data_IF_193953560765
#
_entry.id   IF_193953560765
#
_cell.length_a   1.000
_cell.length_b   1.000
_cell.length_c   1.000
_cell.angle_alpha   90.00
_cell.angle_beta   90.00
_cell.angle_gamma   90.00
#
_symmetry.space_group_name_H-M   'P 1'
#
loop_
_entity.id
_entity.type
_entity.pdbx_description
1 polymer ?
#
# COMPACT_ATOMS: atom_id res chain seq x y z
N UNK A 1 -30.43 29.37 42.04
CA UNK A 1 -31.68 28.44 42.47
C UNK A 1 -32.12 27.14 41.88
N UNK A 2 -30.98 25.82 42.40
CA UNK A 2 -31.58 24.71 43.05
C UNK A 2 -31.92 23.55 41.94
N UNK A 3 -32.04 22.52 41.93
CA UNK A 3 -31.23 21.46 42.63
C UNK A 3 -30.37 20.32 41.55
N UNK A 4 -28.95 20.27 42.07
CA UNK A 4 -28.45 18.43 42.97
C UNK A 4 -29.37 17.42 42.86
N UNK A 5 -29.12 16.22 42.53
CA UNK A 5 -28.73 15.42 43.31
C UNK A 5 -29.71 13.89 42.67
N UNK A 6 -29.17 12.72 42.46
CA UNK A 6 -28.72 11.83 43.09
C UNK A 6 -27.87 10.91 42.50
N UNK A 7 -26.75 10.22 42.58
CA UNK A 7 -26.33 9.14 42.24
C UNK A 7 -27.05 7.89 43.35
N UNK A 8 -26.72 6.64 42.56
CA UNK A 8 -26.57 5.32 43.69
C UNK A 8 -26.26 4.60 42.55
N UNK A 9 -25.40 4.05 43.62
CA UNK A 9 -24.29 2.26 43.10
C UNK A 9 -25.11 1.71 43.80
N UNK A 10 -25.01 0.67 43.25
CA UNK A 10 -25.24 -0.57 43.52
C UNK A 10 -24.38 -1.86 43.38
N UNK A 11 -24.08 -2.53 44.20
CA UNK A 11 -22.46 -3.11 44.20
C UNK A 11 -22.98 -4.58 45.39
N UNK A 12 -23.48 -5.79 44.39
CA UNK A 12 -23.08 -7.05 45.83
C UNK A 12 -22.99 -8.03 45.09
N UNK A 13 -22.45 -8.97 44.71
CA UNK A 13 -21.80 -9.63 45.61
C UNK A 13 -22.75 -10.80 46.14
N UNK A 14 -22.12 -12.15 46.39
CA UNK A 14 -22.16 -13.24 47.11
C UNK A 14 -22.29 -14.48 46.01
N UNK A 15 -21.20 -15.13 45.77
CA UNK A 15 -20.42 -15.93 46.89
C UNK A 15 -21.33 -17.08 47.29
N UNK A 16 -20.89 -18.62 47.30
CA UNK A 16 -21.17 -19.67 47.77
C UNK A 16 -22.58 -20.45 47.55
N UNK A 17 -22.22 -21.97 46.94
CA UNK A 17 -22.34 -23.23 47.82
C UNK A 17 -21.53 -23.97 47.14
N UNK A 18 -20.79 -24.42 47.88
CA UNK A 18 -20.24 -25.93 47.66
C UNK A 18 -21.48 -26.65 48.40
N UNK A 19 -21.32 -28.08 48.14
CA UNK A 19 -21.71 -29.24 48.81
C UNK A 19 -21.25 -30.45 47.85
N UNK A 20 -20.40 -31.59 48.57
CA UNK A 20 -20.27 -32.78 48.35
C UNK A 20 -20.97 -33.60 48.11
N UNK A 21 -21.01 -34.99 47.63
CA UNK A 21 -21.60 -35.68 47.88
C UNK A 21 -21.43 -37.52 47.07
N UNK A 22 -20.77 -37.64 48.17
CA UNK A 22 -20.43 -39.10 47.18
C UNK A 22 -21.26 -40.38 47.95
N UNK A 23 -21.31 -41.51 46.86
CA UNK A 23 -21.67 -42.77 47.41
C UNK A 23 -21.86 -43.63 46.43
N UNK A 24 -20.80 -44.67 46.77
CA UNK A 24 -20.24 -45.91 46.02
C UNK A 24 -21.46 -47.08 46.48
N UNK A 25 -21.65 -47.43 45.70
CA UNK A 25 -21.98 -48.98 45.79
C UNK A 25 -22.04 -49.84 44.03
N UNK A 26 -20.81 -50.73 44.44
CA UNK A 26 -20.61 -51.96 43.43
C UNK A 26 -21.77 -52.94 43.22
N UNK A 27 -21.56 -53.62 42.16
CA UNK A 27 -21.26 -55.09 42.11
C UNK A 27 -22.27 -55.50 40.78
N UNK A 28 -21.19 -56.40 39.94
CA UNK A 28 -20.77 -57.09 38.79
C UNK A 28 -22.02 -57.26 37.90
N UNK A 29 -21.80 -57.65 36.77
CA UNK A 29 -21.94 -59.19 35.97
C UNK A 29 -21.16 -59.00 34.87
N UNK A 30 -20.38 -59.47 34.31
CA UNK A 30 -19.60 -60.23 32.70
C UNK A 30 -20.53 -59.91 31.58
N UNK A 31 -20.45 -59.18 30.60
CA UNK A 31 -20.13 -60.02 29.62
C UNK A 31 -18.97 -59.24 28.73
N UNK A 32 -18.27 -60.31 27.65
CA UNK A 32 -17.48 -60.04 26.83
C UNK A 32 -17.74 -59.80 25.62
N UNK A 33 -17.37 -58.59 25.30
CA UNK A 33 -17.27 -58.06 23.98
C UNK A 33 -16.18 -57.10 23.55
N UNK A 34 -15.29 -57.58 22.46
CA UNK A 34 -14.27 -56.90 21.43
C UNK A 34 -14.09 -55.63 21.79
N UNK A 35 -12.91 -55.04 22.01
CA UNK A 35 -12.55 -53.73 22.15
C UNK A 35 -12.30 -52.75 20.50
N UNK A 36 -13.29 -53.01 19.86
CA UNK A 36 -13.28 -52.42 18.90
C UNK A 36 -12.44 -50.86 18.79
N UNK A 37 -11.37 -50.51 18.59
CA UNK A 37 -10.47 -49.60 18.26
C UNK A 37 -11.00 -48.46 18.06
N UNK A 38 -11.83 -47.81 18.78
CA UNK A 38 -11.85 -46.25 17.70
C UNK A 38 -10.92 -45.13 17.72
N UNK A 39 -10.31 -45.15 16.86
CA UNK A 39 -8.85 -44.24 17.04
C UNK A 39 -9.74 -42.90 16.67
N UNK A 40 -9.79 -42.18 18.30
CA UNK A 40 -10.02 -40.76 18.23
C UNK A 40 -9.33 -39.96 17.17
N UNK A 41 -9.51 -39.75 16.15
CA UNK A 41 -8.67 -38.91 15.43
C UNK A 41 -9.07 -37.64 16.17
N UNK A 42 -8.22 -37.45 17.10
CA UNK A 42 -7.75 -35.89 17.40
C UNK A 42 -7.39 -34.93 16.37
N UNK A 43 -8.44 -34.34 15.53
CA UNK A 43 -8.21 -33.26 14.50
C UNK A 43 -7.12 -32.34 15.69
N UNK A 44 -6.03 -32.05 15.32
CA UNK A 44 -5.30 -31.59 15.72
C UNK A 44 -5.69 -29.72 15.49
N UNK A 45 -5.94 -29.03 16.73
CA UNK A 45 -7.05 -27.31 16.23
C UNK A 45 -5.72 -26.93 15.42
N UNK A 46 -6.50 -26.04 14.24
CA UNK A 46 -5.65 -25.29 13.01
C UNK A 46 -5.24 -24.41 13.80
N UNK A 47 -3.71 -24.12 13.09
CA UNK A 47 -2.98 -23.21 13.17
C UNK A 47 -3.73 -21.61 13.30
N UNK A 48 -3.72 -20.44 13.71
CA UNK A 48 -4.28 -19.82 13.19
C UNK A 48 -3.27 -18.80 12.49
N UNK A 49 -3.53 -17.73 11.38
CA UNK A 49 -2.45 -16.96 10.87
C UNK A 49 -3.79 -15.63 10.29
N UNK A 50 -2.56 -14.42 11.17
CA UNK A 50 -3.60 -13.16 10.72
C UNK A 50 -2.79 -12.41 9.43
N UNK A 51 -3.44 -12.08 8.44
CA UNK A 51 -2.95 -10.85 7.41
C UNK A 51 -3.20 -9.37 7.85
N UNK A 52 -2.32 -8.67 7.60
CA UNK A 52 -2.52 -7.40 7.88
C UNK A 52 -2.40 -6.82 6.29
N UNK A 53 -3.15 -5.86 5.47
CA UNK A 53 -3.09 -5.44 4.11
C UNK A 53 -4.12 -4.28 4.16
N UNK A 54 -3.93 -3.39 3.55
CA UNK A 54 -4.30 -1.46 3.59
C UNK A 54 -4.48 -1.34 2.06
N UNK A 55 -4.88 -2.38 1.03
CA UNK A 55 -5.72 -1.81 -0.18
C UNK A 55 -7.26 -1.74 0.36
N UNK A 56 -7.62 0.16 -0.31
CA UNK A 56 -8.88 0.79 -0.39
C UNK A 56 -9.64 -0.16 -1.13
N UNK A 57 -9.56 -0.61 -2.58
CA UNK A 57 -10.28 -0.62 -3.69
C UNK A 57 -10.77 -1.93 -2.86
N UNK A 58 -12.38 -1.91 -3.22
CA UNK A 58 -13.25 -3.30 -2.85
C UNK A 58 -12.58 -4.49 -4.09
N UNK A 59 -12.72 -4.20 -4.95
CA UNK A 59 -11.91 -5.43 -5.65
C UNK A 59 -10.69 -5.97 -5.28
N UNK A 60 -9.62 -5.23 -4.86
CA UNK A 60 -8.41 -6.21 -3.82
C UNK A 60 -8.83 -6.32 -2.64
N UNK A 61 -9.69 -6.15 -2.22
CA UNK A 61 -10.15 -6.67 -0.56
C UNK A 61 -11.07 -8.24 -1.44
N UNK A 62 -11.95 -8.30 -2.03
CA UNK A 62 -12.72 -9.27 -2.32
C UNK A 62 -11.46 -10.38 -3.12
N UNK A 63 -10.41 -9.87 -3.99
CA UNK A 63 -9.24 -10.96 -4.44
C UNK A 63 -8.82 -11.48 -3.22
N UNK A 64 -8.14 -10.53 -2.24
CA UNK A 64 -7.61 -11.62 -1.18
C UNK A 64 -8.23 -12.42 -0.82
N UNK A 65 -9.73 -12.09 0.04
CA UNK A 65 -10.52 -12.84 0.39
C UNK A 65 -10.54 -14.35 -0.11
N UNK A 66 -10.80 -14.21 -1.70
CA UNK A 66 -10.74 -15.26 -2.61
C UNK A 66 -9.56 -16.05 -2.32
N UNK A 67 -8.53 -15.57 -2.54
CA UNK A 67 -7.22 -16.34 -2.26
C UNK A 67 -6.68 -17.18 -1.06
N UNK A 68 -7.28 -16.12 0.33
CA UNK A 68 -7.11 -17.03 1.25
C UNK A 68 -8.38 -18.36 1.86
N UNK A 69 -9.27 -17.83 1.36
CA UNK A 69 -10.40 -18.94 1.35
C UNK A 69 -10.23 -20.14 0.18
N UNK A 70 -9.56 -19.94 -0.88
CA UNK A 70 -8.70 -20.93 -1.42
C UNK A 70 -7.81 -22.09 -0.84
N UNK A 71 -7.15 -21.04 -0.50
CA UNK A 71 -5.88 -21.48 0.57
C UNK A 71 -6.68 -22.47 1.43
N UNK A 72 -7.61 -22.09 2.29
CA UNK A 72 -8.22 -22.47 3.90
C UNK A 72 -9.06 -23.73 2.88
N UNK A 73 -9.52 -23.78 2.01
CA UNK A 73 -9.73 -25.00 1.80
C UNK A 73 -9.03 -26.44 1.13
N UNK A 74 -8.06 -25.93 0.43
CA UNK A 74 -6.53 -26.88 -0.13
C UNK A 74 -6.10 -27.51 1.03
N UNK A 75 -6.17 -27.05 2.34
CA UNK A 75 -5.50 -28.32 3.68
C UNK A 75 -6.31 -27.70 4.76
N UNK A 76 -5.78 -28.73 5.71
CA UNK A 76 -7.14 -28.60 7.18
C UNK A 76 -5.93 -28.25 8.27
N UNK A 77 -4.95 -27.47 8.20
CA UNK A 77 -3.78 -27.48 9.19
C UNK A 77 -3.77 -26.17 9.45
N UNK A 78 -3.89 -25.16 8.60
CA UNK A 78 -3.76 -24.05 8.66
C UNK A 78 -5.08 -23.03 8.73
N UNK A 79 -5.87 -22.14 9.36
CA UNK A 79 -6.70 -21.55 9.35
C UNK A 79 -6.11 -19.88 8.66
N UNK A 80 -5.86 -19.31 7.72
CA UNK A 80 -5.75 -17.71 7.10
C UNK A 80 -6.84 -16.76 7.32
N UNK A 81 -6.61 -15.44 8.25
CA UNK A 81 -7.50 -14.65 7.88
C UNK A 81 -6.98 -13.54 7.33
N UNK A 82 -7.94 -12.74 6.42
CA UNK A 82 -7.34 -11.05 6.09
C UNK A 82 -8.13 -10.04 7.15
N UNK A 83 -7.33 -9.11 7.89
CA UNK A 83 -7.55 -7.95 8.39
C UNK A 83 -7.05 -6.56 7.45
N UNK A 84 -8.33 -5.89 7.16
CA UNK A 84 -7.78 -4.44 6.62
C UNK A 84 -7.49 -3.42 7.65
N UNK A 85 -6.72 -2.65 7.31
CA UNK A 85 -6.03 -1.32 8.02
C UNK A 85 -5.79 -0.87 6.90
N UNK A 86 -6.64 1.07 7.08
CA UNK A 86 -6.07 2.12 6.10
C UNK A 86 -4.62 2.33 5.72
N UNK A 87 -4.34 2.13 4.85
CA UNK A 87 -2.99 3.16 4.72
C UNK A 87 -2.59 4.29 5.73
N UNK A 88 -3.11 5.16 5.54
CA UNK A 88 -2.50 6.32 6.32
C UNK A 88 -2.37 5.83 7.87
N UNK A 89 -2.84 4.72 8.53
CA UNK A 89 -2.96 4.19 10.00
C UNK A 89 -2.27 3.00 9.94
N UNK A 90 -1.60 2.70 8.79
CA UNK A 90 -0.77 1.20 8.62
C UNK A 90 0.27 1.38 9.60
N UNK A 91 1.43 2.16 9.24
CA UNK A 91 2.25 2.20 9.85
C UNK A 91 2.65 2.27 11.79
N UNK A 92 1.26 3.51 11.92
CA UNK A 92 1.21 3.72 13.32
C UNK A 92 0.08 2.12 14.17
N UNK A 93 -0.49 1.96 13.28
CA UNK A 93 -0.62 0.01 14.04
C UNK A 93 0.11 -0.76 14.25
N UNK A 94 1.04 -0.53 12.85
CA UNK A 94 2.39 -1.75 13.14
C UNK A 94 3.22 -0.92 14.19
N UNK A 95 3.55 -0.20 14.36
CA UNK A 95 4.28 0.57 15.53
C UNK A 95 3.74 0.41 16.89
N UNK A 96 2.06 0.47 16.74
CA UNK A 96 1.76 0.34 18.51
C UNK A 96 1.81 -1.58 18.35
N UNK A 97 1.39 -2.24 17.67
CA UNK A 97 1.21 -3.60 17.64
C UNK A 97 2.55 -4.34 18.08
N UNK A 98 3.91 -3.56 17.49
CA UNK A 98 5.57 -3.81 18.03
C UNK A 98 5.25 -3.42 19.69
N UNK A 99 4.85 -2.67 19.84
CA UNK A 99 4.96 -2.46 21.59
C UNK A 99 4.19 -3.17 22.48
N UNK A 100 3.22 -3.61 21.60
CA UNK A 100 1.82 -4.24 22.71
C UNK A 100 1.99 -5.74 22.55
N UNK A 101 3.32 -6.28 21.57
CA UNK A 101 3.50 -7.50 21.17
C UNK A 101 2.06 -8.55 20.45
N UNK A 102 1.38 -7.25 19.81
CA UNK A 102 0.24 -7.63 18.97
C UNK A 102 -0.03 -7.76 17.41
N UNK A 103 1.41 -7.92 16.95
CA UNK A 103 1.59 -7.62 15.27
C UNK A 103 0.86 -9.32 15.04
N UNK A 104 -0.02 -9.11 13.46
CA UNK A 104 -0.07 -10.33 13.07
C UNK A 104 1.09 -11.13 12.43
N UNK A 105 0.72 -12.12 11.91
CA UNK A 105 1.70 -12.71 11.23
C UNK A 105 1.97 -12.79 9.96
N UNK A 106 1.52 -11.89 8.92
CA UNK A 106 1.64 -11.54 7.79
C UNK A 106 0.99 -10.35 7.25
N UNK A 107 2.32 -9.36 6.73
CA UNK A 107 1.73 -7.99 6.45
C UNK A 107 1.83 -7.75 5.15
N UNK A 108 0.90 -7.09 4.25
CA UNK A 108 1.77 -6.40 3.00
C UNK A 108 1.99 -5.22 3.34
N UNK A 109 3.52 -4.70 2.85
CA UNK A 109 3.81 -3.75 3.31
C UNK A 109 4.35 -2.42 2.21
N UNK A 110 4.39 -1.82 1.82
CA UNK A 110 4.67 -0.81 0.94
C UNK A 110 6.89 -0.91 0.60
N UNK A 111 7.02 -1.62 -0.05
CA UNK A 111 8.51 -1.69 -0.82
C UNK A 111 9.72 -0.63 0.22
N UNK A 112 9.10 0.32 0.38
CA UNK A 112 10.52 1.13 0.81
C UNK A 112 10.38 1.07 2.34
N UNK A 113 9.34 0.78 3.06
CA UNK A 113 9.08 0.52 4.46
C UNK A 113 9.64 -1.06 5.24
N UNK A 114 10.01 -1.58 3.97
CA UNK A 114 10.67 -2.73 4.40
C UNK A 114 11.78 -3.07 5.29
N UNK A 115 12.78 -1.89 4.70
CA UNK A 115 14.57 -1.90 5.30
C UNK A 115 13.92 -1.76 6.76
N UNK A 116 12.82 -0.47 6.82
CA UNK A 116 13.05 0.04 8.27
C UNK A 116 12.45 -1.10 9.53
N UNK A 117 11.74 -2.24 9.16
CA UNK A 117 10.67 -3.04 9.87
C UNK A 117 11.91 -3.80 10.42
N UNK A 118 12.35 -4.40 9.12
CA UNK A 118 13.39 -5.27 9.26
C UNK A 118 14.64 -5.08 10.41
N UNK A 119 14.71 -3.81 10.16
CA UNK A 119 16.07 -3.40 11.32
C UNK A 119 15.80 -3.14 12.47
N UNK A 120 14.43 -3.37 12.52
CA UNK A 120 13.78 -3.31 14.34
C UNK A 120 13.16 -4.97 14.61
N UNK A 121 14.23 -5.72 13.45
CA UNK A 121 13.71 -7.01 14.12
C UNK A 121 12.51 -7.81 14.34
N UNK A 122 11.32 -7.43 13.62
CA UNK A 122 9.97 -6.99 13.57
C UNK A 122 9.89 -8.62 12.56
N UNK A 123 10.70 -8.80 11.43
CA UNK A 123 10.42 -9.96 10.21
C UNK A 123 11.54 -11.01 10.55
N UNK A 124 10.56 -11.75 10.18
CA UNK A 124 11.49 -13.39 9.81
C UNK A 124 12.54 -13.03 8.79
N UNK A 125 13.80 -13.73 8.88
CA UNK A 125 14.77 -14.22 7.88
C UNK A 125 14.16 -15.15 7.47
N UNK A 126 13.72 -14.84 6.00
CA UNK A 126 13.38 -16.20 5.14
C UNK A 126 14.39 -16.37 3.99
N UNK A 127 15.83 -16.01 4.13
CA UNK A 127 17.05 -16.09 3.24
C UNK A 127 17.06 -17.79 3.08
N UNK A 128 16.75 -18.25 1.89
CA UNK A 128 16.87 -19.49 1.30
C UNK A 128 16.05 -20.40 1.25
N UNK A 129 14.50 -20.04 2.34
CA UNK A 129 12.97 -20.43 2.17
C UNK A 129 12.27 -20.10 1.14
N UNK A 130 12.82 -19.51 0.10
CA UNK A 130 12.05 -19.33 -0.83
C UNK A 130 12.86 -19.34 -2.13
N UNK A 131 12.80 -19.95 -3.34
CA UNK A 131 13.42 -19.46 -4.41
C UNK A 131 13.00 -18.30 -5.14
N UNK A 132 13.95 -17.25 -4.86
CA UNK A 132 13.92 -16.13 -5.43
C UNK A 132 14.86 -15.76 -6.80
N UNK A 133 15.27 -16.79 -7.31
CA UNK A 133 15.95 -16.97 -8.83
C UNK A 133 15.44 -16.86 -9.95
N UNK A 134 13.85 -16.00 -10.08
CA UNK A 134 13.14 -15.83 -10.76
C UNK A 134 12.67 -14.55 -10.72
N UNK A 135 12.32 -13.34 -9.31
CA UNK A 135 12.64 -12.43 -9.53
C UNK A 135 13.65 -11.25 -10.01
N UNK A 136 12.78 -10.28 -10.87
CA UNK A 136 14.06 -9.20 -10.63
C UNK A 136 14.79 -8.51 -9.49
N UNK A 137 15.63 -7.94 -9.89
CA UNK A 137 16.60 -7.70 -8.91
C UNK A 137 16.28 -6.24 -8.05
N UNK A 138 15.78 -5.54 -8.85
CA UNK A 138 15.50 -4.28 -8.25
C UNK A 138 14.16 -4.75 -7.37
N UNK A 139 13.11 -5.35 -7.51
CA UNK A 139 12.00 -5.68 -6.32
C UNK A 139 12.68 -6.38 -5.66
N UNK A 140 13.37 -7.17 -5.79
CA UNK A 140 14.40 -8.19 -4.76
C UNK A 140 14.81 -7.86 -3.75
N UNK A 141 15.80 -6.54 -3.83
CA UNK A 141 16.36 -5.83 -3.23
C UNK A 141 15.63 -4.58 -2.23
N UNK A 142 14.69 -4.31 -2.55
CA UNK A 142 13.22 -3.94 -1.39
C UNK A 142 13.17 -4.85 -0.34
N UNK A 143 13.40 -5.80 -0.65
CA UNK A 143 12.87 -7.21 0.59
C UNK A 143 14.21 -7.48 1.47
N UNK A 144 15.47 -6.76 1.03
CA UNK A 144 16.92 -7.23 2.03
C UNK A 144 17.11 -6.34 2.61
N UNK A 145 17.73 -6.29 4.08
CA UNK A 145 18.27 -5.44 4.83
C UNK A 145 19.97 -6.63 5.03
N UNK A 146 21.24 -5.79 4.91
CA UNK A 146 22.41 -7.00 5.40
C UNK A 146 22.58 -7.70 4.43
N UNK A 147 22.12 -8.12 3.46
CA UNK A 147 22.42 -9.41 2.72
C UNK A 147 21.52 -9.86 3.28
N UNK A 148 20.28 -10.16 4.12
CA UNK A 148 19.20 -11.04 4.58
C UNK A 148 18.16 -10.56 3.99
N UNK A 149 17.32 -11.66 3.68
CA UNK A 149 15.56 -11.40 2.89
C UNK A 149 14.67 -11.71 4.04
N UNK A 150 13.56 -10.68 3.94
CA UNK A 150 12.43 -10.32 5.23
C UNK A 150 11.77 -9.84 4.46
N UNK A 151 11.08 -10.30 3.20
CA UNK A 151 10.09 -10.16 2.29
C UNK A 151 10.10 -11.03 1.39
N UNK A 152 9.31 -10.85 0.16
CA UNK A 152 9.14 -11.64 -0.91
C UNK A 152 8.24 -9.88 -2.04
N UNK A 153 8.74 -9.77 -3.20
CA UNK A 153 8.01 -9.43 -3.79
C UNK A 153 6.31 -9.60 -4.30
N UNK A 154 5.95 -9.17 -4.08
CA UNK A 154 4.70 -8.53 -4.22
C UNK A 154 4.05 -8.75 -5.73
N UNK A 155 4.34 -8.26 -6.11
CA UNK A 155 4.17 -7.05 -7.08
C UNK A 155 5.02 -5.61 -7.39
N UNK A 156 5.11 -5.14 -8.69
CA UNK A 156 5.36 -3.73 -8.91
C UNK A 156 4.49 -2.70 -9.22
N UNK A 157 4.29 -1.75 -9.17
CA UNK A 157 3.39 -0.62 -9.44
C UNK A 157 4.17 0.73 -9.87
N UNK A 158 3.72 1.44 -10.84
CA UNK A 158 4.03 3.16 -10.70
C UNK A 158 2.86 3.88 -11.43
N UNK A 159 3.33 4.91 -11.38
CA UNK A 159 2.33 6.36 -11.85
C UNK A 159 2.29 6.75 -12.97
N UNK A 160 1.18 6.80 -13.49
CA UNK A 160 1.35 7.53 -15.02
C UNK A 160 -0.28 8.63 -15.30
N UNK A 161 -0.17 9.36 -16.42
CA UNK A 161 -1.33 10.53 -15.84
C UNK A 161 -2.81 9.40 -16.88
N UNK A 162 -3.87 9.85 -15.67
CA UNK A 162 -4.96 9.42 -16.53
C UNK A 162 -5.99 10.89 -16.60
N UNK A 163 -6.56 10.68 -18.00
CA UNK A 163 -7.12 12.06 -18.22
C UNK A 163 -8.54 11.62 -18.93
N UNK A 164 -9.11 12.26 -18.57
CA UNK A 164 -10.31 12.55 -19.44
C UNK A 164 -10.30 12.90 -20.90
N UNK A 165 -11.26 12.39 -21.90
CA UNK A 165 -10.77 12.46 -23.17
C UNK A 165 -11.66 13.39 -23.70
N UNK A 166 -12.84 13.48 -23.52
CA UNK A 166 -14.36 14.22 -23.60
C UNK A 166 -13.87 15.84 -23.07
N UNK A 167 -13.19 15.71 -21.40
CA UNK A 167 -12.81 17.50 -21.00
C UNK A 167 -11.75 17.77 -22.12
N UNK A 168 -10.90 17.25 -22.37
CA UNK A 168 -9.20 17.54 -22.95
C UNK A 168 -10.10 17.87 -24.56
N UNK A 169 -10.76 17.01 -25.25
CA UNK A 169 -11.30 17.87 -26.43
C UNK A 169 -12.38 18.78 -26.08
N UNK A 170 -13.03 18.89 -25.56
CA UNK A 170 -13.87 20.14 -25.01
C UNK A 170 -12.83 21.67 -24.77
N UNK A 171 -11.71 21.38 -24.19
CA UNK A 171 -11.05 22.48 -23.80
C UNK A 171 -9.60 22.74 -25.13
N UNK A 172 -10.21 22.11 -26.19
CA UNK A 172 -9.38 21.59 -27.13
C UNK A 172 -7.82 22.26 -26.97
N UNK A 173 -7.68 20.66 -25.78
CA UNK A 173 -6.56 20.54 -25.82
C UNK A 173 -5.91 18.79 -25.91
N UNK A 174 -4.35 18.73 -26.49
CA UNK A 174 -4.14 17.33 -26.78
C UNK A 174 -3.59 17.06 -25.09
N UNK A 175 -3.32 15.77 -25.39
CA UNK A 175 -2.50 14.84 -23.92
C UNK A 175 -1.30 16.03 -23.55
N UNK A 176 -1.18 16.33 -22.14
CA UNK A 176 -0.22 16.63 -22.29
C UNK A 176 1.61 15.88 -22.25
N UNK A 177 2.54 16.39 -22.29
CA UNK A 177 3.71 15.63 -22.33
C UNK A 177 5.30 16.19 -21.41
N UNK A 178 4.40 17.61 -21.26
CA UNK A 178 5.92 18.21 -20.94
C UNK A 178 4.98 19.17 -19.40
N UNK A 179 5.88 19.74 -18.53
CA UNK A 179 5.38 20.19 -17.24
C UNK A 179 4.02 21.43 -17.54
N UNK A 180 4.45 22.22 -18.47
CA UNK A 180 4.33 23.69 -19.32
C UNK A 180 2.89 22.81 -19.91
N UNK A 181 3.27 21.94 -20.69
CA UNK A 181 1.85 21.49 -21.32
C UNK A 181 0.70 21.14 -20.19
N UNK A 182 1.12 20.39 -19.32
CA UNK A 182 0.46 19.85 -18.34
C UNK A 182 -0.60 21.24 -17.26
N UNK A 183 0.55 22.00 -16.79
CA UNK A 183 -0.22 23.27 -16.44
C UNK A 183 -1.17 23.73 -16.83
N UNK A 184 -0.76 24.09 -18.64
CA UNK A 184 -1.43 24.73 -19.41
C UNK A 184 -3.16 23.91 -19.94
N UNK A 185 -3.31 22.34 -20.03
CA UNK A 185 -4.19 22.08 -19.97
C UNK A 185 -4.99 21.91 -18.91
N UNK A 186 -4.17 22.06 -17.49
CA UNK A 186 -4.90 21.80 -16.38
C UNK A 186 -5.85 22.81 -15.99
N UNK A 187 -5.37 24.46 -16.66
CA UNK A 187 -5.99 26.28 -16.74
C UNK A 187 -6.95 25.72 -17.12
N UNK A 188 -7.00 25.11 -18.70
CA UNK A 188 -7.86 25.35 -19.66
C UNK A 188 -9.43 24.20 -19.44
N UNK A 189 -8.74 23.59 -18.24
CA UNK A 189 -9.86 22.28 -18.15
C UNK A 189 -10.55 22.69 -16.78
N UNK A 190 -9.69 23.51 -15.73
CA UNK A 190 -10.49 23.87 -14.92
C UNK A 190 -11.72 24.79 -15.25
N UNK A 191 -13.20 24.63 -14.44
CA UNK A 191 -14.01 25.22 -14.35
C UNK A 191 -14.08 25.75 -12.86
N UNK A 192 -15.78 25.90 -12.59
CA UNK A 192 -16.24 26.00 -11.16
C UNK A 192 -16.28 24.70 -10.01
N UNK A 193 -16.71 23.99 -11.22
CA UNK A 193 -16.98 22.29 -10.97
C UNK A 193 -16.25 21.39 -11.18
N UNK A 194 -15.15 21.81 -11.83
CA UNK A 194 -14.12 20.81 -12.39
C UNK A 194 -12.65 20.96 -12.34
N UNK A 195 -11.80 20.66 -11.37
CA UNK A 195 -10.36 20.89 -11.72
C UNK A 195 -9.60 20.22 -12.62
N UNK A 196 -8.80 20.84 -12.55
CA UNK A 196 -7.52 20.03 -13.66
C UNK A 196 -6.70 19.50 -13.77
N UNK A 197 -6.09 19.62 -12.57
CA UNK A 197 -5.26 18.13 -12.13
C UNK A 197 -5.39 18.18 -10.65
N UNK A 198 -4.88 16.67 -10.33
CA UNK A 198 -4.45 16.13 -8.83
C UNK A 198 -3.55 15.44 -8.81
N UNK A 199 -3.17 15.04 -7.78
CA UNK A 199 -2.63 13.53 -7.21
C UNK A 199 -2.73 13.70 -6.09
N UNK A 200 -2.70 12.55 -5.17
CA UNK A 200 -3.11 12.53 -3.48
C UNK A 200 -1.84 13.15 -3.23
N UNK A 201 -1.85 14.76 -2.49
CA UNK A 201 -0.89 15.34 -1.84
C UNK A 201 -1.32 15.37 -0.64
N UNK A 202 -1.45 14.22 0.15
CA UNK A 202 -1.27 14.15 1.77
C UNK A 202 0.15 14.37 2.32
N UNK A 203 0.03 14.48 3.39
CA UNK A 203 1.03 14.86 4.59
C UNK A 203 2.04 13.39 5.05
N UNK A 204 1.68 12.37 4.05
CA UNK A 204 2.05 11.11 4.25
C UNK A 204 2.71 10.35 3.18
N UNK A 205 3.39 9.37 3.09
CA UNK A 205 3.85 8.38 2.05
C UNK A 205 2.96 8.32 0.96
N UNK A 206 2.18 8.62 0.36
CA UNK A 206 1.32 8.81 -0.66
C UNK A 206 1.57 10.36 -1.28
N UNK A 207 1.53 10.93 -0.87
CA UNK A 207 1.51 12.60 -1.17
C UNK A 207 3.55 12.40 -1.67
N UNK A 208 4.18 11.91 -0.87
CA UNK A 208 5.69 11.87 -0.96
C UNK A 208 5.93 10.60 -2.42
N UNK A 209 5.13 9.72 -2.48
CA UNK A 209 5.27 8.73 -3.61
C UNK A 209 5.02 9.61 -5.25
N UNK A 210 3.39 10.19 -4.97
CA UNK A 210 3.40 10.97 -6.13
C UNK A 210 4.29 12.50 -6.30
N UNK A 211 4.45 13.35 -5.09
CA UNK A 211 5.73 14.34 -5.63
C UNK A 211 6.92 13.66 -6.44
N UNK A 212 7.08 12.62 -5.53
CA UNK A 212 8.48 12.60 -5.88
C UNK A 212 8.94 12.00 -7.44
N UNK A 213 7.93 11.91 -8.20
CA UNK A 213 7.67 11.77 -9.58
C UNK A 213 8.27 13.57 -10.25
N UNK A 214 7.65 14.04 -9.48
CA UNK A 214 8.37 15.62 -10.40
C UNK A 214 9.96 15.71 -10.05
N UNK A 215 10.01 15.68 -8.73
CA UNK A 215 12.07 15.37 -7.98
C UNK A 215 12.64 14.87 -8.86
N UNK A 216 12.52 13.45 -9.21
CA UNK A 216 12.66 12.91 -10.50
C UNK A 216 13.07 13.50 -11.58
N UNK A 217 12.11 13.68 -12.37
CA UNK A 217 11.97 14.15 -13.64
C UNK A 217 12.78 15.63 -13.34
N UNK A 218 13.00 16.71 -12.46
CA UNK A 218 13.61 18.12 -12.55
C UNK A 218 15.22 17.56 -12.19
N UNK A 219 15.60 16.47 -12.32
CA UNK A 219 16.75 15.81 -12.45
C UNK A 219 17.58 15.67 -10.83
N UNK A 220 16.88 15.73 -10.00
CA UNK A 220 17.79 15.22 -8.48
C UNK A 220 16.94 13.86 -7.89
N UNK A 221 17.28 14.02 -6.33
CA UNK A 221 17.47 12.27 -5.50
C UNK A 221 16.34 12.77 -4.57
N UNK A 222 15.67 12.00 -3.89
CA UNK A 222 14.72 11.82 -3.13
C UNK A 222 15.55 12.34 -1.49
N UNK A 223 16.84 12.36 -2.01
CA UNK A 223 17.35 12.73 -0.57
C UNK A 223 18.58 13.83 -0.41
N UNK A 224 18.36 14.80 -2.09
CA UNK A 224 18.91 15.94 -2.24
C UNK A 224 17.85 16.99 -3.12
N UNK A 225 17.03 17.52 -1.97
CA UNK A 225 15.47 18.07 -2.78
C UNK A 225 15.88 19.36 -2.58
N UNK A 226 16.68 20.12 -1.82
CA UNK A 226 17.32 21.44 -1.54
C UNK A 226 18.13 21.98 -2.32
N UNK A 227 18.07 21.92 -3.89
CA UNK A 227 18.90 22.18 -5.01
C UNK A 227 17.84 23.25 -6.29
N UNK A 228 18.40 23.36 -6.79
CA UNK A 228 18.10 24.11 -7.65
C UNK A 228 16.50 23.29 -8.38
N UNK A 229 17.04 21.93 -9.15
CA UNK A 229 16.16 20.79 -9.64
C UNK A 229 14.65 20.40 -8.50
N UNK A 230 15.20 20.32 -7.05
CA UNK A 230 14.32 19.91 -6.14
C UNK A 230 13.01 21.45 -5.50
N UNK A 231 13.79 22.20 -5.93
CA UNK A 231 13.47 23.56 -5.54
C UNK A 231 12.59 24.04 -6.99
N UNK A 232 12.47 23.64 -8.10
CA UNK A 232 11.71 23.92 -9.50
C UNK A 232 11.03 23.14 -8.94
N UNK A 233 10.68 21.76 -8.69
CA UNK A 233 9.67 20.66 -8.75
C UNK A 233 8.32 20.97 -7.56
N UNK A 234 9.34 22.05 -6.12
CA UNK A 234 7.79 22.34 -5.52
C UNK A 234 7.66 23.73 -6.20
N UNK A 235 8.52 24.56 -6.52
CA UNK A 235 7.60 25.51 -7.34
C UNK A 235 6.61 25.55 -8.31
N UNK A 236 7.17 24.69 -9.43
CA UNK A 236 6.13 23.76 -10.11
C UNK A 236 4.25 23.82 -9.42
N UNK A 237 4.95 22.85 -8.62
CA UNK A 237 3.28 22.38 -7.55
C UNK A 237 2.99 23.86 -7.36
N UNK A 238 3.29 24.85 -6.33
CA UNK A 238 3.01 25.74 -6.36
C UNK A 238 2.50 26.70 -7.01
N UNK A 239 2.41 26.79 -8.24
CA UNK A 239 2.27 27.53 -9.44
C UNK A 239 1.23 27.02 -9.92
N UNK A 240 0.50 25.78 -10.00
CA UNK A 240 -0.12 25.32 -10.11
C UNK A 240 -1.82 25.44 -9.14
N UNK A 241 -1.00 25.64 -7.97
CA UNK A 241 -1.99 25.57 -6.63
C UNK A 241 -2.64 26.87 -6.92
N UNK A 242 -1.54 27.95 -7.44
CA UNK A 242 -1.73 29.49 -6.88
C UNK A 242 -2.81 29.75 -8.59
N UNK A 243 -2.47 28.95 -9.11
CA UNK A 243 -3.01 29.29 -10.61
C UNK A 243 -4.72 28.64 -10.35
N UNK A 244 -5.18 27.81 -9.15
CA UNK A 244 -6.21 27.15 -9.02
C UNK A 244 -6.05 25.96 -9.77
N UNK A 245 -5.43 25.39 -10.59
CA UNK A 245 -5.30 24.04 -12.07
C UNK A 245 -5.08 23.19 -11.15
N UNK A 246 -4.56 22.95 -9.68
CA UNK A 246 -4.32 21.82 -8.86
C UNK A 246 -5.58 21.83 -8.15
N UNK A 247 -5.84 20.89 -7.49
CA UNK A 247 -7.39 20.44 -7.14
C UNK A 247 -6.73 21.00 -5.29
N UNK A 248 -7.49 21.78 -4.72
CA UNK A 248 -6.99 22.39 -3.42
C UNK A 248 -7.07 21.60 -2.46
N UNK A 249 -8.08 20.45 -2.41
CA UNK A 249 -8.88 19.84 -1.60
C UNK A 249 -7.67 18.44 -1.62
N UNK A 250 -6.91 18.21 -2.99
CA UNK A 250 -6.28 16.89 -3.02
C UNK A 250 -5.31 17.06 -1.63
N UNK A 251 -5.06 17.75 -0.67
CA UNK A 251 -3.92 17.94 0.18
C UNK A 251 -4.54 16.69 1.23
N UNK A 252 -5.90 16.60 1.09
CA UNK A 252 -6.89 15.57 1.87
C UNK A 252 -7.42 14.15 1.49
N UNK A 253 -6.91 14.09 -0.12
CA UNK A 253 -7.26 13.04 -0.85
C UNK A 253 -6.28 11.56 -0.80
N UNK A 254 -6.89 10.56 -0.67
CA UNK A 254 -6.11 9.71 -0.77
C UNK A 254 -5.99 9.17 -2.19
N UNK A 255 -5.09 8.38 -2.51
CA UNK A 255 -5.05 8.40 -4.10
C UNK A 255 -6.65 7.31 -4.68
N UNK A 256 -7.27 6.69 -3.88
CA UNK A 256 -8.22 6.33 -4.47
C UNK A 256 -9.20 7.49 -4.06
N UNK A 257 -9.39 8.76 -2.91
CA UNK A 257 -10.39 9.54 -3.12
C UNK A 257 -10.28 10.33 -4.28
N UNK A 258 -8.92 10.58 -5.27
CA UNK A 258 -8.63 11.14 -5.95
C UNK A 258 -9.24 10.50 -7.50
N UNK A 259 -8.79 9.50 -7.35
CA UNK A 259 -9.95 8.03 -8.25
C UNK A 259 -11.02 8.50 -8.47
N UNK A 260 -11.82 8.93 -7.25
CA UNK A 260 -13.13 8.55 -6.87
C UNK A 260 -13.58 10.00 -7.86
N UNK A 261 -12.86 11.43 -6.96
CA UNK A 261 -13.03 12.50 -7.72
C UNK A 261 -12.98 12.26 -9.78
N UNK A 262 -12.33 11.56 -10.10
CA UNK A 262 -11.90 11.55 -11.80
C UNK A 262 -12.95 10.68 -11.71
N UNK A 263 -13.47 9.60 -11.72
CA UNK A 263 -14.75 9.00 -11.77
C UNK A 263 -15.98 9.45 -11.97
N UNK A 264 -16.37 10.50 -11.12
CA UNK A 264 -17.34 11.41 -10.55
C UNK A 264 -17.48 12.90 -12.17
N UNK A 265 -16.37 12.58 -12.85
CA UNK A 265 -15.90 14.09 -13.42
C UNK A 265 -15.93 15.24 -12.73
N UNK A 266 -15.25 15.32 -11.45
CA UNK A 266 -14.85 16.87 -10.96
C UNK A 266 -13.23 16.85 -11.14
N UNK A 267 -12.56 16.12 -12.13
CA UNK A 267 -11.43 16.40 -12.22
C UNK A 267 -11.01 15.78 -13.75
N UNK A 268 -10.34 17.04 -14.41
CA UNK A 268 -9.96 16.14 -15.73
C UNK A 268 -8.78 15.36 -16.28
N UNK A 269 -8.09 15.84 -15.10
CA UNK A 269 -6.34 15.29 -15.02
C UNK A 269 -5.93 14.44 -13.57
N UNK A 270 -5.49 12.87 -13.31
CA UNK A 270 -5.20 12.82 -12.36
C UNK A 270 -3.60 12.03 -12.39
N UNK A 271 -2.25 11.95 -11.55
CA UNK A 271 -1.73 11.29 -11.61
C UNK A 271 -2.11 9.93 -10.60
N UNK A 272 -2.05 8.88 -10.97
CA UNK A 272 -2.50 7.69 -10.34
C UNK A 272 -1.69 6.56 -10.89
N UNK A 273 -2.12 5.22 -9.71
CA UNK A 273 -1.02 4.14 -10.00
C UNK A 273 -2.13 2.73 -11.21
N UNK A 274 -1.38 1.78 -11.27
CA UNK A 274 -2.16 0.45 -11.83
C UNK A 274 -2.52 0.43 -11.47
N UNK A 275 -2.91 0.04 -10.20
CA UNK A 275 -4.00 -0.62 -9.26
C UNK A 275 -5.37 0.19 -8.75
N UNK A 276 -5.51 1.33 -9.77
CA UNK A 276 -7.01 1.79 -10.32
C UNK A 276 -7.46 1.45 -11.33
N UNK A 277 -6.42 0.79 -11.99
CA UNK A 277 -7.07 0.32 -13.23
C UNK A 277 -8.29 -0.85 -13.31
N UNK A 278 -8.03 -1.73 -12.51
CA UNK A 278 -9.59 -2.77 -12.21
C UNK A 278 -10.48 -2.16 -11.77
N UNK A 279 -10.57 -1.14 -11.02
CA UNK A 279 -11.89 -0.75 -10.48
C UNK A 279 -11.93 0.77 -11.52
N UNK A 280 -11.30 1.16 -12.29
CA UNK A 280 -11.37 2.73 -13.28
C UNK A 280 -12.18 1.72 -14.10
N UNK A 281 -11.64 0.24 -14.68
CA UNK A 281 -12.62 -0.33 -16.06
C UNK A 281 -14.09 -1.22 -15.63
N UNK A 282 -14.09 -1.54 -13.83
CA UNK A 282 -15.40 -1.64 -13.79
C UNK A 282 -16.37 -0.43 -13.22
N UNK A 283 -15.70 0.64 -12.59
CA UNK A 283 -16.59 1.63 -12.21
C UNK A 283 -16.79 3.16 -13.16
N UNK A 284 -15.84 3.27 -14.29
CA UNK A 284 -16.01 4.31 -15.30
C UNK A 284 -16.24 4.09 -16.56
N UNK A 285 -17.38 3.11 -16.84
CA UNK A 285 -17.84 2.37 -18.29
C UNK A 285 -18.17 3.98 -18.97
N UNK A 286 -19.00 4.28 -18.27
CA UNK A 286 -19.54 5.13 -19.28
C UNK A 286 -18.56 6.78 -19.50
N UNK A 287 -17.29 6.65 -18.95
CA UNK A 287 -16.31 7.87 -19.01
C UNK A 287 -15.61 7.06 -20.04
N UNK A 288 -15.38 8.40 -21.21
CA UNK A 288 -14.13 7.92 -22.38
C UNK A 288 -12.58 8.73 -21.56
N UNK A 289 -12.19 7.47 -21.28
CA UNK A 289 -10.88 7.80 -20.26
C UNK A 289 -9.88 6.76 -20.76
N UNK A 290 -8.24 7.72 -20.76
CA UNK A 290 -7.62 6.43 -20.93
C UNK A 290 -6.14 7.36 -19.96
N UNK A 291 -4.95 6.24 -20.17
CA UNK A 291 -3.87 7.17 -19.65
C UNK A 291 -2.33 6.95 -20.84
N UNK A 292 -1.69 8.07 -20.15
CA UNK A 292 -0.69 8.51 -20.77
C UNK A 292 1.13 8.28 -19.73
N UNK A 293 1.71 8.57 -20.52
CA UNK A 293 3.05 8.80 -19.87
C UNK A 293 3.02 10.05 -19.17
N UNK A 294 3.80 10.01 -17.68
CA UNK A 294 4.06 11.32 -17.32
C UNK A 294 4.17 12.50 -17.67
N UNK A 295 3.77 13.36 -18.04
CA UNK A 295 4.37 14.70 -18.28
C UNK A 295 5.97 15.12 -18.12
N UNK A 296 7.03 15.09 -18.26
CA UNK A 296 8.33 15.53 -18.21
C UNK A 296 8.76 16.97 -17.82
N UNK A 297 9.76 16.94 -17.34
CA UNK A 297 10.74 18.34 -17.28
C UNK A 297 11.98 18.01 -17.71
N UNK A 298 13.38 17.62 -17.38
CA UNK A 298 14.70 16.75 -17.84
C UNK A 298 14.18 15.91 -18.15
N UNK A 299 13.56 15.11 -17.54
CA UNK A 299 13.58 13.72 -18.34
C UNK A 299 12.30 13.14 -17.81
N UNK A 300 12.29 11.89 -18.29
CA UNK A 300 11.40 10.86 -18.26
C UNK A 300 11.49 10.05 -16.32
N UNK A 301 10.48 10.00 -15.83
CA UNK A 301 10.44 9.78 -14.58
C UNK A 301 8.85 8.96 -14.24
N UNK A 302 8.76 8.08 -13.04
CA UNK A 302 7.65 7.70 -12.16
C UNK A 302 8.48 7.23 -10.69
N UNK A 303 7.28 7.05 -10.10
CA UNK A 303 7.60 6.44 -8.68
C UNK A 303 8.04 4.93 -9.06
N UNK A 304 8.81 4.06 -8.62
CA UNK A 304 8.33 2.89 -8.44
C UNK A 304 7.82 2.24 -7.48
N UNK A 305 6.89 1.83 -7.41
CA UNK A 305 5.75 1.19 -6.08
C UNK A 305 6.19 -0.23 -6.16
N UNK A 306 5.31 -0.93 -5.31
CA UNK A 306 4.81 -2.08 -5.11
C UNK A 306 4.82 -2.60 -3.87
N UNK A 307 4.10 -3.78 -3.65
CA UNK A 307 3.97 -4.26 -2.57
C UNK A 307 5.10 -5.68 -2.17
N UNK A 308 5.57 -5.60 -0.74
CA UNK A 308 6.41 -6.73 -0.59
C UNK A 308 5.38 -7.54 0.83
N UNK A 309 5.33 -9.31 0.72
CA UNK A 309 5.00 -9.84 1.77
C UNK A 309 5.79 -10.01 2.66
N UNK A 310 6.02 -9.87 3.69
CA UNK A 310 6.52 -9.81 4.94
C UNK A 310 5.93 -10.53 5.97
N UNK A 311 6.91 -11.79 6.81
CA UNK A 311 6.59 -12.55 7.76
C UNK A 311 6.75 -12.39 9.16
N UNK A 312 6.28 -11.80 10.10
CA UNK A 312 6.29 -11.52 11.39
C UNK A 312 7.32 -12.38 11.95
N UNK A 313 8.51 -11.94 12.84
CA UNK A 313 8.81 -13.07 13.63
C UNK A 313 8.38 -13.71 15.09
N UNK A 314 7.37 -14.25 14.62
CA UNK A 314 6.77 -14.71 15.99
C UNK A 314 6.75 -16.45 15.85
N UNK A 315 5.87 -17.19 16.53
CA UNK A 315 5.76 -18.57 16.81
C UNK A 315 4.28 -19.01 15.35
N UNK A 316 4.27 -18.45 14.43
CA UNK A 316 3.63 -18.95 13.75
C UNK A 316 4.08 -18.55 12.50
N UNK A 317 5.12 -18.18 12.02
CA UNK A 317 6.38 -17.71 11.20
C UNK A 317 6.59 -18.72 10.13
N UNK A 318 6.44 -20.12 10.54
CA UNK A 318 6.27 -21.33 9.84
C UNK A 318 5.34 -21.20 9.41
N UNK A 319 4.10 -21.00 9.33
CA UNK A 319 2.72 -21.47 8.62
C UNK A 319 2.61 -20.18 8.07
N UNK A 320 2.80 -19.23 8.40
CA UNK A 320 2.75 -17.90 7.67
C UNK A 320 3.57 -18.30 6.37
N UNK A 321 4.81 -18.85 6.84
CA UNK A 321 5.95 -19.24 4.76
C UNK A 321 4.97 -19.95 4.25
N UNK A 322 4.14 -20.97 4.88
CA UNK A 322 3.15 -22.20 3.96
C UNK A 322 2.61 -21.38 2.65
N UNK A 323 1.55 -20.01 3.99
CA UNK A 323 0.48 -19.29 2.68
C UNK A 323 1.37 -18.94 1.64
N UNK A 324 2.18 -18.05 2.44
CA UNK A 324 3.14 -16.71 1.60
C UNK A 324 3.74 -17.91 -0.04
N UNK A 325 4.31 -19.35 0.06
CA UNK A 325 4.67 -19.60 -0.89
C UNK A 325 3.46 -20.31 -1.64
N UNK A 326 2.50 -20.37 -1.30
CA UNK A 326 0.98 -21.00 -1.51
C UNK A 326 0.58 -19.33 -2.65
N UNK A 327 0.58 -18.70 -1.96
CA UNK A 327 0.29 -17.38 -2.99
C UNK A 327 1.63 -16.82 -4.13
N UNK A 328 2.52 -17.33 -3.50
CA UNK A 328 3.92 -16.48 -4.51
C UNK A 328 4.36 -17.91 -5.46
N UNK A 329 3.30 -18.84 -5.63
CA UNK A 329 3.94 -20.06 -6.51
C UNK A 329 3.09 -19.61 -8.21
N UNK A 330 4.09 -19.65 -9.18
CA UNK A 330 4.27 -19.25 -9.87
C UNK A 330 2.81 -19.56 -11.12
N UNK A 331 1.68 -20.54 -10.63
CA UNK A 331 0.89 -20.69 -11.61
C UNK A 331 -0.39 -19.75 -10.71
N UNK A 332 -0.08 -19.44 -9.94
CA UNK A 332 -1.35 -18.54 -8.93
C UNK A 332 -0.84 -17.08 -8.87
N UNK A 333 0.85 -16.94 -8.71
CA UNK A 333 0.60 -15.62 -8.40
C UNK A 333 0.52 -14.64 -9.89
N UNK A 334 0.18 -15.66 -11.02
CA UNK A 334 0.22 -14.88 -12.51
C UNK A 334 -1.64 -14.45 -12.34
N UNK A 335 -2.69 -15.16 -12.11
CA UNK A 335 -3.38 -14.93 -11.74
C UNK A 335 -4.08 -13.53 -10.96
N UNK A 336 -3.51 -13.72 -9.51
CA UNK A 336 -3.73 -12.59 -8.49
C UNK A 336 -3.00 -11.29 -8.96
N UNK A 337 -1.84 -11.02 -9.79
CA UNK A 337 -1.18 -10.12 -10.11
C UNK A 337 -1.96 -9.08 -10.51
N UNK A 338 -2.52 -9.64 -11.88
CA UNK A 338 -3.13 -9.19 -13.24
C UNK A 338 -4.72 -8.71 -12.63
N UNK A 339 -5.45 -9.21 -11.70
CA UNK A 339 -6.03 -9.13 -10.49
C UNK A 339 -6.12 -7.30 -9.78
N UNK A 340 -5.52 -7.35 -8.91
CA UNK A 340 -4.47 -6.35 -8.58
C UNK A 340 -3.88 -5.32 -9.59
N UNK A 341 -4.08 -5.38 -10.52
CA UNK A 341 -3.74 -5.01 -11.49
C UNK A 341 -1.72 -4.08 -11.36
N UNK A 342 -1.57 -4.94 -10.89
CA UNK A 342 0.30 -5.15 -11.04
C UNK A 342 1.06 -5.37 -12.26
N UNK A 343 2.41 -5.51 -12.02
CA UNK A 343 3.13 -5.49 -12.74
C UNK A 343 3.94 -6.85 -11.96
N UNK A 344 4.36 -7.94 -12.74
CA UNK A 344 4.52 -8.89 -11.80
C UNK A 344 6.57 -8.63 -11.38
N UNK A 345 6.62 -8.81 -10.35
CA UNK A 345 7.93 -8.95 -10.05
C UNK A 345 9.06 -10.02 -10.32
N UNK A 346 8.09 -11.07 -10.79
CA UNK A 346 8.58 -12.29 -11.29
C UNK A 346 9.24 -12.41 -12.63
N UNK A 347 9.98 -12.86 -13.46
CA UNK A 347 10.09 -12.44 -14.77
C UNK A 347 9.83 -13.51 -16.05
N UNK A 348 9.30 -14.98 -15.08
CA UNK A 348 8.96 -15.98 -15.96
C UNK A 348 7.19 -15.73 -15.93
N UNK A 349 6.96 -14.90 -15.72
CA UNK A 349 5.30 -14.28 -15.65
C UNK A 349 5.23 -12.53 -16.25
N UNK A 350 6.31 -11.98 -15.75
CA UNK A 350 6.28 -10.28 -16.11
C UNK A 350 5.93 -10.54 -18.27
N UNK A 351 7.06 -11.74 -18.84
CA UNK A 351 7.30 -11.59 -20.16
C UNK A 351 5.62 -12.05 -21.02
N UNK A 352 4.87 -12.47 -20.22
CA UNK A 352 3.97 -12.58 -20.81
C UNK A 352 2.31 -11.95 -20.77
N UNK A 353 2.74 -11.19 -19.26
CA UNK A 353 1.41 -10.46 -18.71
C UNK A 353 1.15 -9.08 -19.50
N UNK A 354 -0.13 -8.84 -19.52
CA UNK A 354 -0.90 -7.55 -20.34
C UNK A 354 -0.35 -7.42 -21.82
N UNK A 355 -0.08 -8.13 -22.63
CA UNK A 355 -0.05 -8.16 -24.37
C UNK A 355 -1.44 -7.64 -24.67
N UNK A 356 -1.57 -6.94 -25.51
CA UNK A 356 -2.93 -6.11 -26.24
C UNK A 356 -3.46 -5.55 -25.26
N UNK A 357 -2.97 -5.20 -23.66
CA UNK A 357 -3.49 -3.94 -23.24
C UNK A 357 -2.76 -2.32 -23.23
N UNK A 358 -3.21 -1.80 -23.96
CA UNK A 358 -2.82 -0.76 -24.28
C UNK A 358 -2.83 0.16 -23.14
N UNK A 359 -3.69 0.45 -22.16
CA UNK A 359 -3.37 1.43 -20.82
C UNK A 359 -2.12 0.42 -20.12
N UNK A 360 -1.99 -0.84 -20.01
CA UNK A 360 -1.20 -1.71 -18.82
C UNK A 360 0.33 -1.09 -19.58
N UNK A 361 0.54 -1.48 -20.89
CA UNK A 361 1.61 -1.05 -21.65
C UNK A 361 2.16 0.44 -21.27
N UNK A 362 1.42 1.74 -21.32
CA UNK A 362 2.24 2.45 -20.77
C UNK A 362 2.78 2.43 -19.61
N UNK A 363 1.69 1.73 -18.05
CA UNK A 363 2.84 1.49 -17.11
C UNK A 363 3.64 0.80 -17.62
N UNK A 364 4.39 -0.69 -17.97
CA UNK A 364 5.33 -1.13 -18.39
C UNK A 364 6.76 -0.22 -19.00
N UNK A 365 5.93 0.70 -19.57
CA UNK A 365 6.80 1.65 -20.53
C UNK A 365 7.27 2.48 -19.26
N UNK A 366 6.76 3.29 -18.78
CA UNK A 366 6.81 4.05 -17.25
C UNK A 366 8.10 3.41 -16.47
N UNK A 367 7.71 2.01 -16.25
CA UNK A 367 8.34 1.22 -15.20
C UNK A 367 10.07 1.27 -15.56
N UNK A 368 10.12 1.40 -16.76
CA UNK A 368 11.49 1.36 -17.10
C UNK A 368 12.36 3.21 -16.68
N UNK A 369 11.43 3.61 -16.59
CA UNK A 369 12.12 5.44 -15.68
C UNK A 369 11.64 5.74 -14.11
N UNK A 370 11.05 4.19 -13.86
CA UNK A 370 11.10 4.84 -12.10
C UNK A 370 12.11 4.57 -11.19
N UNK A 371 11.98 5.60 -10.80
CA UNK A 371 12.67 5.85 -9.80
C UNK A 371 12.41 4.97 -7.86
N UNK A 372 13.41 4.13 -7.69
CA UNK A 372 12.87 3.97 -5.80
C UNK A 372 13.04 5.10 -4.89
N UNK A 373 12.12 4.84 -3.94
CA UNK A 373 11.85 5.62 -2.70
C UNK A 373 13.02 4.23 -2.07
N UNK A 374 13.72 4.90 -0.80
CA UNK A 374 14.90 3.87 -0.22
C UNK A 374 15.24 3.29 -1.22
N UNK A 375 15.67 1.99 -0.82
CA UNK A 375 15.82 1.32 0.78
C UNK A 375 16.58 2.34 1.49
N UNK A 376 15.82 2.40 2.63
CA UNK A 376 17.04 3.29 3.71
C UNK A 376 16.18 2.99 5.09
N UNK A 377 16.42 2.69 6.26
CA UNK A 377 15.59 2.36 7.84
C UNK A 377 14.88 2.88 8.39
N UNK A 378 15.43 4.68 8.07
CA UNK A 378 14.54 6.01 8.34
C UNK A 378 13.84 6.79 7.22
N UNK A 379 13.18 5.91 6.43
CA UNK A 379 12.74 6.40 5.05
C UNK A 379 11.31 6.88 5.67
N UNK A 380 10.44 6.24 6.30
CA UNK A 380 9.21 7.02 7.07
C UNK A 380 9.31 8.47 7.13
N UNK A 381 10.54 9.03 7.83
CA UNK A 381 11.02 9.96 8.39
C UNK A 381 11.78 11.21 7.26
N UNK A 382 11.83 10.52 5.92
CA UNK A 382 12.40 11.43 4.81
C UNK A 382 11.17 11.77 4.48
N UNK A 383 10.36 10.30 3.95
CA UNK A 383 9.30 10.77 3.70
C UNK A 383 8.51 11.76 4.05
N UNK A 384 7.91 11.67 5.69
CA UNK A 384 7.62 13.34 5.83
C UNK A 384 8.01 14.16 5.89
N UNK A 385 9.13 14.44 5.75
CA UNK A 385 9.91 16.05 5.65
C UNK A 385 9.98 16.24 4.11
N UNK A 386 9.53 15.29 3.29
CA UNK A 386 9.28 15.54 2.05
C UNK A 386 8.16 16.15 1.40
N UNK A 387 6.84 15.29 1.74
CA UNK A 387 5.26 15.24 1.95
C UNK A 387 5.34 16.70 2.88
N UNK A 388 5.58 16.89 3.37
CA UNK A 388 5.52 18.17 5.00
C UNK A 388 5.91 19.34 3.36
N UNK A 389 7.15 19.33 3.13
CA UNK A 389 7.31 20.38 2.30
C UNK A 389 6.33 20.70 0.82
N UNK A 390 6.19 19.68 0.36
CA UNK A 390 5.02 19.39 -0.53
C UNK A 390 3.47 20.08 0.04
N UNK A 391 3.26 19.59 0.97
CA UNK A 391 2.05 20.25 1.57
C UNK A 391 2.05 22.04 2.14
N UNK A 392 3.38 22.01 2.58
CA UNK A 392 3.46 23.66 2.63
C UNK A 392 3.24 24.69 1.35
N UNK A 393 4.32 23.80 0.43
CA UNK A 393 3.80 24.88 -0.97
C UNK A 393 2.97 25.13 -1.42
N UNK A 394 1.99 23.53 -1.51
CA UNK A 394 0.36 23.96 -2.38
C UNK A 394 -0.77 24.50 -1.09
N UNK A 395 -0.08 24.21 0.04
CA UNK A 395 -1.28 25.52 0.40
C UNK A 395 -0.85 26.61 0.48
N UNK A 396 0.63 27.14 0.16
CA UNK A 396 0.91 28.20 0.37
C UNK A 396 1.39 28.88 1.53
N UNK A 397 1.69 27.89 2.71
CA UNK A 397 1.89 28.19 3.56
C UNK A 397 4.13 28.43 3.92
N UNK A 398 4.47 27.78 2.76
CA UNK A 398 6.00 28.58 2.60
C UNK A 398 6.29 28.19 1.05
N UNK A 399 7.32 29.44 0.80
CA UNK A 399 7.64 29.47 -0.36
C UNK A 399 8.65 27.99 -0.82
N UNK A 400 8.64 27.72 -1.96
CA UNK A 400 9.63 27.03 -2.72
C UNK A 400 11.03 25.97 -1.69
N UNK A 401 11.52 27.34 -1.84
CA UNK A 401 13.32 27.34 -1.40
C UNK A 401 13.36 26.87 0.00
N UNK A 402 12.30 27.61 1.05
CA UNK A 402 12.20 27.82 2.11
C UNK A 402 11.49 26.08 2.65
N UNK A 403 10.59 26.05 1.89
CA UNK A 403 10.18 24.30 2.24
C UNK A 403 11.23 23.30 1.81
N UNK A 404 12.11 23.44 0.75
CA UNK A 404 12.72 22.78 0.12
C UNK A 404 14.64 22.49 1.20
N UNK A 405 14.37 23.70 1.89
CA UNK A 405 15.47 23.86 2.77
C UNK A 405 15.59 23.22 4.06
N UNK A 406 14.26 23.37 4.57
CA UNK A 406 13.66 22.73 6.19
C UNK A 406 13.82 21.10 5.90
N UNK A 407 12.96 20.78 4.35
CA UNK A 407 13.17 19.27 4.58
C UNK A 407 14.46 18.86 4.28
N UNK A 408 14.98 19.56 3.60
CA UNK A 408 16.42 18.95 3.67
C UNK A 408 17.49 19.03 4.58
N UNK A 409 17.48 19.84 5.65
CA UNK A 409 18.09 20.11 6.93
C UNK A 409 17.41 18.90 7.91
N UNK A 410 16.10 18.34 7.63
CA UNK A 410 15.78 17.30 8.74
C UNK A 410 16.53 15.71 7.38
N UNK A 411 16.48 15.69 6.69
CA UNK A 411 16.89 14.60 5.87
C UNK A 411 18.36 14.79 5.94
N UNK A 412 19.27 15.57 5.85
CA UNK A 412 20.86 15.43 6.54
C UNK A 412 21.07 15.28 7.75
N UNK A 413 19.89 15.64 8.96
CA UNK A 413 20.12 15.11 10.12
C UNK A 413 19.90 13.37 10.46
N UNK A 414 18.75 13.14 9.78
CA UNK A 414 18.81 11.61 9.36
C UNK A 414 19.95 10.40 8.52
N UNK A 415 20.46 11.09 7.59
CA UNK A 415 21.47 10.56 7.50
C UNK A 415 22.76 10.82 7.44
N UNK A 416 22.79 11.50 8.61
CA UNK A 416 24.19 11.72 9.40
C UNK A 416 24.24 10.96 10.97
N UNK A 417 23.35 10.24 10.52
CA UNK A 417 22.72 8.67 12.15
C UNK A 417 23.80 7.44 11.79
#
# INVERSE_FOLDING_TARGET
>A
MKKRVLAVVLVLVLAFSMMAGCQKKAVTTDNKTTPGTKSDVTTAAKKDVVIWYYWENESHQKLLTGIVDDFNKSQANIKVTAKYVPFADFKKQLSIGTAAQELPDIVFIDNPDTASYASMGIFADITGKIDTSQYFEGPLNSCKLDGKLYGIPFGSNDLALFYNEDMLKAAGCAVPTTWDELREVAKKTTTDKVSGFACSSLQNEEGTFNFLTFVWQAGTTSYEINNAAGIKALDFAGKMAKDGSWAKESINWTQGDTMNQFISGNLAMMINGTWQIPTMREQAKDMKWNVAMLPKDAKESSGLGGENIAIINNKNSDSALEFVKYMTAPEKIKTYIDGFGYISSRKDVADTQYKGDDQMQIFIKELQFAGARGPHPSWPSISDAISLAFNEVLTGTSAADAAAKKAQGTIDSILAK
#
